data_IF_971836949633
#
_entry.id   IF_971836949633
#
_cell.length_a   1.000
_cell.length_b   1.000
_cell.length_c   1.000
_cell.angle_alpha   90.00
_cell.angle_beta   90.00
_cell.angle_gamma   90.00
#
_symmetry.space_group_name_H-M   'P 1'
#
loop_
_entity.id
_entity.type
_entity.pdbx_description
1 polymer ?
#
# COMPACT_ATOMS: atom_id res chain seq x y z
N UNK A 1 -0.86 -6.92 20.41
CA UNK A 1 0.73 -7.22 20.39
C UNK A 1 1.14 -6.22 18.87
N UNK A 2 2.61 -5.50 19.59
CA UNK A 2 3.53 -4.89 18.56
C UNK A 2 3.53 -6.21 17.02
N UNK A 3 2.92 -5.56 16.10
CA UNK A 3 3.26 -6.33 14.77
C UNK A 3 4.47 -5.43 14.28
N UNK A 4 5.43 -6.26 14.43
CA UNK A 4 6.98 -5.73 13.61
C UNK A 4 7.49 -7.13 12.35
N UNK A 5 8.71 -6.96 11.83
CA UNK A 5 8.84 -7.76 10.95
C UNK A 5 9.41 -8.86 11.69
N UNK A 6 10.55 -8.74 12.71
CA UNK A 6 10.84 -9.94 13.64
C UNK A 6 9.40 -10.77 14.00
N UNK A 7 8.81 -10.30 14.70
CA UNK A 7 7.52 -10.78 14.83
C UNK A 7 6.80 -11.85 13.90
N UNK A 8 6.71 -11.23 12.77
CA UNK A 8 5.96 -11.53 11.76
C UNK A 8 6.50 -12.77 11.13
N UNK A 9 8.37 -12.67 11.12
CA UNK A 9 9.05 -13.56 10.66
C UNK A 9 9.11 -14.75 11.59
N UNK A 10 8.71 -14.85 12.90
CA UNK A 10 9.01 -15.79 13.89
C UNK A 10 7.25 -16.32 13.29
N UNK A 11 6.52 -15.61 13.45
CA UNK A 11 5.16 -16.46 12.77
C UNK A 11 4.67 -17.58 11.67
N UNK A 12 5.39 -16.61 10.42
CA UNK A 12 5.29 -17.31 9.31
C UNK A 12 6.53 -18.66 9.21
N UNK A 13 7.23 -18.53 10.00
CA UNK A 13 8.21 -20.03 10.02
C UNK A 13 7.63 -20.91 10.90
N UNK A 14 6.31 -20.40 11.51
CA UNK A 14 5.68 -21.81 11.82
C UNK A 14 4.70 -22.40 10.77
N UNK A 15 4.21 -21.55 10.33
CA UNK A 15 3.38 -22.10 9.72
C UNK A 15 4.08 -21.85 7.55
N UNK A 16 4.46 -22.05 7.47
CA UNK A 16 5.36 -21.98 5.54
C UNK A 16 5.25 -23.13 5.14
N UNK A 17 5.40 -23.71 5.81
CA UNK A 17 5.71 -25.50 5.45
C UNK A 17 4.68 -26.03 5.03
N UNK A 18 3.17 -25.74 5.13
CA UNK A 18 1.90 -25.70 4.96
C UNK A 18 0.98 -24.93 3.83
N UNK A 19 2.04 -24.09 3.16
CA UNK A 19 1.70 -22.72 3.20
C UNK A 19 1.71 -23.06 1.15
N UNK A 20 1.26 -22.54 0.33
CA UNK A 20 1.30 -22.63 -1.34
C UNK A 20 2.93 -21.84 -1.60
N UNK A 21 3.81 -22.15 -1.98
CA UNK A 21 4.70 -21.64 -2.89
C UNK A 21 4.95 -20.11 -2.50
N UNK A 22 3.67 -19.99 -3.87
CA UNK A 22 3.68 -18.64 -3.88
C UNK A 22 3.51 -17.52 -2.94
N UNK A 23 2.62 -17.82 -2.13
CA UNK A 23 1.95 -17.07 -1.17
C UNK A 23 3.17 -17.03 0.09
N UNK A 24 3.88 -18.12 0.49
CA UNK A 24 5.43 -18.22 1.41
C UNK A 24 6.47 -17.25 0.76
N UNK A 25 6.58 -17.28 -0.44
CA UNK A 25 7.50 -16.53 -1.21
C UNK A 25 7.07 -14.37 -1.06
N UNK A 26 5.54 -14.34 -1.46
CA UNK A 26 5.06 -13.33 -0.89
C UNK A 26 5.57 -12.44 0.43
N UNK A 27 4.99 -13.47 1.26
CA UNK A 27 4.94 -13.47 2.85
C UNK A 27 6.40 -12.87 3.48
N UNK A 28 7.74 -13.79 2.52
CA UNK A 28 9.10 -13.60 2.72
C UNK A 28 9.52 -12.43 2.46
N UNK A 29 9.36 -11.91 1.17
CA UNK A 29 9.62 -10.96 0.63
C UNK A 29 8.96 -9.42 1.52
N UNK A 30 8.00 -9.89 1.40
CA UNK A 30 7.37 -8.55 2.27
C UNK A 30 7.60 -8.23 3.64
N UNK A 31 7.51 -9.20 4.32
CA UNK A 31 8.62 -9.15 5.65
C UNK A 31 9.91 -8.64 5.58
N UNK A 32 10.56 -9.39 4.60
CA UNK A 32 12.47 -8.38 3.94
C UNK A 32 12.04 -7.07 4.01
N UNK A 33 11.34 -6.43 3.08
CA UNK A 33 11.32 -5.11 2.73
C UNK A 33 10.64 -4.15 4.31
N UNK A 34 9.76 -5.02 5.00
CA UNK A 34 9.32 -4.33 6.06
C UNK A 34 10.64 -4.10 7.41
N UNK A 35 11.57 -5.13 7.33
CA UNK A 35 12.59 -5.37 8.59
C UNK A 35 13.45 -4.13 7.95
N UNK A 36 14.20 -4.05 6.65
CA UNK A 36 14.23 -2.98 6.11
C UNK A 36 14.04 -1.29 6.53
N UNK A 37 12.71 -1.25 6.17
CA UNK A 37 11.86 0.10 6.37
C UNK A 37 11.97 0.28 7.86
N UNK A 38 11.79 -0.33 8.74
CA UNK A 38 11.56 -0.52 10.24
C UNK A 38 12.97 0.02 10.60
N UNK A 39 14.02 -0.37 9.99
CA UNK A 39 15.31 -0.02 10.49
C UNK A 39 15.59 2.07 9.71
N UNK A 40 15.11 2.46 8.41
CA UNK A 40 15.11 3.24 8.29
C UNK A 40 14.11 4.82 9.02
N UNK A 41 15.65 5.33 9.72
CA UNK A 41 15.06 6.28 10.35
C UNK A 41 14.78 7.60 10.40
N UNK A 42 15.97 7.87 9.06
CA UNK A 42 16.43 8.92 9.05
C UNK A 42 16.06 9.62 8.04
N UNK A 43 15.81 8.66 6.77
CA UNK A 43 15.49 8.62 5.35
C UNK A 43 14.25 8.41 5.31
N UNK A 44 13.01 9.36 5.12
CA UNK A 44 11.80 8.81 4.76
C UNK A 44 11.28 8.82 3.51
N UNK A 45 12.37 8.86 2.71
CA UNK A 45 11.74 8.70 1.07
C UNK A 45 12.39 7.27 0.59
N UNK A 46 13.81 7.03 1.37
CA UNK A 46 13.85 5.70 1.63
C UNK A 46 12.52 4.62 2.60
N UNK A 47 12.37 5.04 3.42
CA UNK A 47 11.38 4.15 4.16
C UNK A 47 10.23 4.36 3.63
N UNK A 48 9.45 4.89 2.93
CA UNK A 48 8.45 5.27 2.07
C UNK A 48 8.96 3.83 0.86
N UNK A 49 9.68 3.88 -0.13
CA UNK A 49 10.15 3.47 -1.39
C UNK A 49 10.40 2.04 -0.26
N UNK A 50 11.03 1.75 0.49
CA UNK A 50 10.66 0.08 1.18
C UNK A 50 9.64 -0.66 1.32
N UNK A 51 8.64 0.40 2.16
CA UNK A 51 7.32 -0.20 2.72
C UNK A 51 6.30 -0.51 1.28
N UNK A 52 6.98 0.69 -0.05
CA UNK A 52 6.16 0.03 -0.83
C UNK A 52 6.62 -1.05 -1.89
N UNK A 53 7.77 -1.37 -1.53
CA UNK A 53 8.47 -2.58 -2.28
C UNK A 53 8.14 -4.00 -1.17
N UNK A 54 7.74 -3.63 0.00
CA UNK A 54 7.06 -4.66 0.92
C UNK A 54 5.46 -4.97 0.83
N UNK A 55 4.71 -3.60 0.07
CA UNK A 55 3.61 -4.09 0.01
C UNK A 55 3.18 -4.47 -1.70
N UNK A 56 4.51 -4.28 -2.58
CA UNK A 56 4.71 -4.82 -3.88
C UNK A 56 4.97 -6.50 -3.69
N UNK A 57 5.61 -6.90 -3.16
CA UNK A 57 5.76 -8.26 -2.49
C UNK A 57 4.86 -8.62 -1.99
N UNK A 58 3.32 -8.55 -1.40
CA UNK A 58 3.20 -8.54 -1.16
C UNK A 58 1.62 -9.25 -2.04
N UNK A 59 1.36 -8.02 -3.01
CA UNK A 59 0.07 -8.69 -3.78
C UNK A 59 0.58 -8.27 -5.75
N UNK A 60 1.60 -8.02 -6.11
CA UNK A 60 1.88 -8.31 -7.48
C UNK A 60 1.83 -9.76 -7.57
N UNK A 61 0.96 -10.22 -8.99
CA UNK A 61 1.01 -11.09 -9.45
C UNK A 61 1.92 -11.25 -10.49
N UNK A 62 1.72 -12.26 -11.08
CA UNK A 62 2.87 -12.73 -12.43
C UNK A 62 2.34 -11.51 -13.50
N UNK A 63 3.22 -11.15 -14.57
CA UNK A 63 3.06 -10.26 -15.31
C UNK A 63 1.95 -10.29 -16.68
N UNK A 64 0.56 -10.44 -15.97
CA UNK A 64 -0.25 -10.57 -17.15
C UNK A 64 -1.10 -8.88 -17.58
N UNK A 65 -0.64 -8.27 -18.74
CA UNK A 65 -0.58 -7.05 -19.14
C UNK A 65 -2.40 -6.96 -19.58
N UNK A 66 -3.09 -7.62 -18.94
CA UNK A 66 -4.10 -7.23 -18.90
C UNK A 66 -5.30 -6.83 -18.02
N UNK A 67 -4.46 -6.51 -16.86
CA UNK A 67 -5.23 -5.85 -15.62
C UNK A 67 -4.48 -4.73 -15.27
N UNK A 68 -4.85 -3.66 -14.92
CA UNK A 68 -4.49 -2.42 -14.28
C UNK A 68 -3.68 -2.24 -13.08
N UNK A 69 -2.21 -2.45 -12.70
CA UNK A 69 -2.29 -2.62 -11.37
C UNK A 69 -3.12 -1.93 -10.39
N UNK A 70 -3.71 -1.12 -10.64
CA UNK A 70 -5.01 -0.56 -9.52
C UNK A 70 -6.04 -1.48 -9.64
N UNK A 71 -6.11 -2.35 -10.52
CA UNK A 71 -7.50 -3.49 -10.05
C UNK A 71 -6.79 -4.46 -9.55
N UNK A 72 -5.61 -4.82 -9.87
CA UNK A 72 -5.06 -5.87 -9.15
C UNK A 72 -4.89 -5.37 -7.20
N UNK A 73 -3.90 -4.29 -6.96
CA UNK A 73 -4.21 -3.69 -5.97
C UNK A 73 -5.44 -3.59 -5.20
N UNK A 74 -6.75 -4.00 -5.72
CA UNK A 74 -8.16 -3.56 -5.20
C UNK A 74 -8.33 -5.10 -5.06
N UNK A 75 -7.90 -5.88 -5.76
CA UNK A 75 -8.78 -6.98 -5.60
C UNK A 75 -8.18 -7.48 -4.21
N UNK A 76 -6.48 -7.33 -4.72
CA UNK A 76 -5.67 -8.00 -3.36
C UNK A 76 -6.44 -6.89 -2.28
N UNK A 77 -6.66 -5.86 -2.10
CA UNK A 77 -7.24 -5.46 -0.81
C UNK A 77 -8.46 -6.28 -0.18
N UNK A 78 -8.98 -6.60 -1.14
CA UNK A 78 -10.69 -7.07 -0.69
C UNK A 78 -10.13 -8.51 -0.54
N UNK A 79 -9.41 -8.88 -0.90
CA UNK A 79 -8.93 -9.97 -0.17
C UNK A 79 -8.36 -10.28 1.35
N UNK A 80 -7.62 -9.23 1.39
CA UNK A 80 -7.18 -9.36 2.57
C UNK A 80 -7.91 -9.16 3.65
N UNK A 81 -9.07 -7.88 3.63
CA UNK A 81 -10.03 -7.58 3.90
C UNK A 81 -11.24 -8.87 4.54
N UNK A 82 -11.23 -9.96 3.16
CA UNK A 82 -11.96 -10.93 3.38
C UNK A 82 -11.38 -11.75 5.09
N UNK A 83 -10.28 -11.88 5.09
CA UNK A 83 -9.49 -12.57 6.44
C UNK A 83 -9.45 -11.30 7.42
N UNK A 84 -9.55 -10.50 7.37
CA UNK A 84 -9.75 -9.70 8.40
C UNK A 84 -10.66 -9.86 9.23
N UNK A 85 -11.13 -10.77 10.00
CA UNK A 85 -12.43 -10.81 10.97
C UNK A 85 -12.56 -9.67 12.36
N UNK A 86 -11.49 -9.38 12.59
CA UNK A 86 -11.36 -8.29 13.55
C UNK A 86 -11.39 -7.29 13.62
N UNK A 87 -11.60 -6.70 11.91
CA UNK A 87 -11.33 -5.33 11.54
C UNK A 87 -10.38 -4.71 11.79
N UNK A 88 -8.95 -5.21 11.93
CA UNK A 88 -7.75 -4.48 12.22
C UNK A 88 -7.19 -3.35 11.34
N UNK A 89 -7.90 -3.42 10.22
CA UNK A 89 -7.26 -2.67 9.07
C UNK A 89 -8.40 -1.64 9.07
N UNK A 90 -9.51 -1.87 9.56
CA UNK A 90 -10.24 -0.81 9.68
C UNK A 90 -10.16 0.18 10.64
N UNK A 91 -9.36 -0.19 11.95
CA UNK A 91 -9.36 0.36 13.05
C UNK A 91 -7.71 0.90 13.20
N UNK A 92 -6.62 0.25 12.27
CA UNK A 92 -5.86 0.98 11.90
C UNK A 92 -5.86 2.48 10.91
N UNK A 93 -6.66 2.08 10.13
CA UNK A 93 -7.19 3.42 8.91
C UNK A 93 -8.04 4.46 9.96
N UNK A 94 -8.65 4.27 10.43
CA UNK A 94 -9.28 5.08 11.33
C UNK A 94 -8.14 5.95 12.57
N UNK A 95 -7.57 5.06 13.41
CA UNK A 95 -6.53 5.85 13.97
C UNK A 95 -5.60 6.97 13.14
N UNK A 96 -5.34 6.59 11.91
CA UNK A 96 -4.34 7.41 11.27
C UNK A 96 -5.67 8.21 10.10
N UNK A 97 -6.52 8.09 10.42
CA UNK A 97 -7.83 8.76 9.66
C UNK A 97 -7.51 11.14 10.11
N UNK A 98 -7.55 10.57 11.55
CA UNK A 98 -6.99 12.20 11.65
C UNK A 98 -6.09 13.16 11.59
N UNK A 99 -4.82 12.28 11.30
CA UNK A 99 -3.77 13.16 10.79
C UNK A 99 -3.44 12.85 9.24
N UNK A 100 -2.55 11.43 9.49
CA UNK A 100 -2.21 11.20 7.67
C UNK A 100 -2.68 10.76 6.50
N UNK A 101 -4.09 10.00 7.06
CA UNK A 101 -4.99 9.43 5.83
C UNK A 101 -5.46 10.92 5.50
N UNK A 102 -6.18 11.87 6.53
CA UNK A 102 -7.27 12.64 6.10
C UNK A 102 -6.07 13.74 5.14
N UNK A 103 -4.75 13.85 5.47
CA UNK A 103 -3.97 14.86 5.04
C UNK A 103 -3.53 14.44 3.58
N UNK A 104 -3.32 13.00 3.37
CA UNK A 104 -3.19 12.66 1.72
C UNK A 104 -4.18 12.27 0.89
N UNK A 105 -5.72 12.14 1.18
CA UNK A 105 -6.96 12.52 0.99
C UNK A 105 -7.07 13.88 0.57
N UNK A 106 -6.59 14.84 1.23
CA UNK A 106 -7.25 16.11 0.76
C UNK A 106 -5.63 17.03 0.20
N UNK A 107 -4.59 16.23 -0.18
CA UNK A 107 -3.38 16.81 -0.92
C UNK A 107 -3.81 16.50 -2.49
N UNK A 108 -3.61 17.33 -3.11
CA UNK A 108 -4.36 17.65 -4.55
C UNK A 108 -2.58 16.88 -5.23
N UNK A 109 -1.45 17.64 -4.24
CA UNK A 109 -0.54 16.86 -5.36
C UNK A 109 -0.01 14.91 -5.26
N UNK A 110 -0.94 14.40 -4.84
CA UNK A 110 -1.13 13.15 -4.85
C UNK A 110 -2.26 12.84 -5.75
N UNK A 111 -2.86 13.35 -5.97
CA UNK A 111 -3.90 13.01 -7.10
C UNK A 111 -3.97 13.31 -8.39
N UNK A 112 -3.78 11.93 -8.93
CA UNK A 112 -3.58 11.84 -10.89
C UNK A 112 -4.04 12.86 -11.49
N UNK A 113 -4.99 12.78 -11.57
CA UNK A 113 -5.84 14.18 -12.62
C UNK A 113 -5.96 15.22 -12.50
N UNK A 114 -5.16 15.68 -11.27
CA UNK A 114 -4.59 16.66 -11.21
C UNK A 114 -3.24 17.13 -12.14
N UNK A 115 -2.31 16.01 -11.87
CA UNK A 115 -0.90 15.80 -12.27
C UNK A 115 -1.46 16.07 -14.18
N UNK A 116 -2.25 15.25 -14.70
CA UNK A 116 -2.79 15.33 -15.64
C UNK A 116 -3.35 16.39 -16.57
N UNK A 117 -4.00 16.99 -15.55
CA UNK A 117 -4.83 18.33 -16.11
C UNK A 117 -3.11 19.24 -16.48
N UNK A 118 -2.45 19.64 -15.68
CA UNK A 118 -1.26 20.31 -15.39
C UNK A 118 -0.70 20.08 -16.80
N UNK A 119 -0.03 18.80 -17.13
CA UNK A 119 0.81 18.53 -18.56
C UNK A 119 -0.20 18.40 -19.85
N UNK A 120 -1.35 18.45 -19.60
CA UNK A 120 -2.50 18.62 -20.60
C UNK A 120 -2.93 20.00 -20.74
N UNK A 121 -2.87 20.61 -20.18
CA UNK A 121 -2.96 22.26 -20.07
C UNK A 121 -4.41 22.39 -19.75
N UNK A 122 -5.36 21.43 -19.45
CA UNK A 122 -6.68 20.96 -19.22
C UNK A 122 -7.33 22.54 -18.01
N UNK A 123 -7.60 23.32 -19.12
CA UNK A 123 -8.76 24.89 -18.33
C UNK A 123 -9.82 24.47 -17.76
N UNK A 124 -10.53 23.14 -17.68
CA UNK A 124 -11.68 22.56 -17.74
C UNK A 124 -12.39 22.67 -16.47
N UNK A 125 -11.66 22.98 -15.28
CA UNK A 125 -11.75 22.83 -14.10
C UNK A 125 -12.45 21.25 -13.08
N UNK A 126 -11.77 19.97 -14.44
CA UNK A 126 -12.77 18.95 -14.19
C UNK A 126 -11.85 18.18 -13.06
N UNK A 127 -10.58 18.36 -12.81
CA UNK A 127 -9.94 17.53 -11.70
C UNK A 127 -10.31 18.26 -10.39
N UNK A 128 -10.65 19.20 -10.57
CA UNK A 128 -10.76 19.64 -9.03
C UNK A 128 -13.15 19.45 -8.58
N UNK A 129 -13.36 19.26 -9.73
CA UNK A 129 -14.55 18.65 -9.41
C UNK A 129 -14.45 17.18 -9.25
N UNK A 130 -13.66 16.48 -10.09
CA UNK A 130 -13.67 15.04 -9.38
C UNK A 130 -12.36 14.59 -8.14
N UNK A 131 -11.77 15.73 -7.14
CA UNK A 131 -11.39 16.22 -6.32
C UNK A 131 -12.17 16.11 -5.00
N UNK A 132 -13.04 17.43 -5.20
CA UNK A 132 -14.13 17.74 -4.64
C UNK A 132 -14.74 16.28 -4.39
N UNK A 133 -15.16 15.78 -5.57
CA UNK A 133 -15.99 13.81 -5.62
C UNK A 133 -15.11 13.37 -4.61
N UNK A 134 -14.32 12.90 -4.99
CA UNK A 134 -13.33 11.82 -4.05
C UNK A 134 -13.26 12.09 -2.81
N UNK A 135 -13.09 13.18 -2.57
CA UNK A 135 -12.86 13.70 -1.00
C UNK A 135 -13.99 13.57 -0.45
N UNK A 136 -14.83 13.71 -1.24
CA UNK A 136 -16.20 13.06 -0.24
C UNK A 136 -17.24 12.08 -0.42
N UNK A 137 -16.23 11.25 -1.24
CA UNK A 137 -16.20 9.82 -1.07
C UNK A 137 -15.67 9.21 0.06
N UNK A 138 -14.22 9.79 -0.14
CA UNK A 138 -13.67 8.86 1.31
C UNK A 138 -14.23 9.37 2.95
N UNK A 139 -14.82 10.75 2.97
CA UNK A 139 -15.12 11.12 4.12
C UNK A 139 -16.33 10.35 4.45
N UNK A 140 -17.61 9.82 3.41
CA UNK A 140 -18.72 9.32 3.98
C UNK A 140 -17.97 7.60 3.88
N UNK A 141 -16.78 7.01 3.45
CA UNK A 141 -16.86 5.78 3.36
C UNK A 141 -16.20 5.61 4.51
N UNK A 142 -15.14 6.55 5.38
CA UNK A 142 -15.09 6.04 6.82
C UNK A 142 -16.33 6.11 7.88
N UNK A 143 -17.69 7.43 7.53
CA UNK A 143 -17.95 7.46 8.53
C UNK A 143 -19.05 6.12 8.23
N UNK A 144 -19.15 5.13 7.20
CA UNK A 144 -19.83 4.22 7.21
C UNK A 144 -19.01 2.84 7.03
N UNK A 145 -17.64 2.98 7.57
CA UNK A 145 -16.72 1.97 8.25
C UNK A 145 -16.37 1.30 6.65
N UNK A 146 -16.84 1.75 5.46
CA UNK A 146 -16.12 0.85 4.21
C UNK A 146 -14.95 0.75 3.96
N UNK A 147 -14.18 -0.06 4.48
CA UNK A 147 -12.86 0.21 4.67
C UNK A 147 -12.08 -0.13 3.38
N UNK A 148 -12.44 -1.03 2.66
CA UNK A 148 -12.33 -1.18 1.38
C UNK A 148 -12.20 -0.02 0.39
N UNK A 149 -13.35 0.75 0.39
CA UNK A 149 -13.32 2.29 -0.11
C UNK A 149 -12.15 3.20 0.04
N UNK A 150 -12.22 3.27 1.69
CA UNK A 150 -11.19 3.75 1.97
C UNK A 150 -9.65 3.51 1.78
N UNK A 151 -9.19 2.47 2.09
CA UNK A 151 -8.03 1.88 1.47
C UNK A 151 -8.12 1.82 -0.21
N UNK A 152 -8.95 2.02 -0.59
CA UNK A 152 -8.46 1.64 -2.38
C UNK A 152 -8.06 3.68 -2.55
N UNK A 153 -8.99 4.11 -1.99
CA UNK A 153 -9.00 5.70 -2.05
C UNK A 153 -7.13 6.07 -1.79
N UNK A 154 -6.63 5.74 -0.77
CA UNK A 154 -5.95 6.13 -0.27
C UNK A 154 -4.61 5.09 -0.87
N UNK A 155 -4.43 4.23 -1.31
CA UNK A 155 -4.09 3.32 -2.17
C UNK A 155 -3.59 3.95 -3.18
N UNK A 156 -4.67 4.68 -4.39
CA UNK A 156 -4.45 5.32 -5.20
C UNK A 156 -3.63 6.64 -4.94
N UNK A 157 -3.86 7.17 -3.98
CA UNK A 157 -3.04 8.84 -3.62
C UNK A 157 -1.14 7.82 -3.04
N UNK A 158 -1.16 7.02 -3.36
CA UNK A 158 0.07 6.28 -2.24
C UNK A 158 0.70 6.30 -3.65
N UNK A 159 -0.14 5.51 -4.63
CA UNK A 159 0.37 5.34 -5.64
C UNK A 159 1.19 6.09 -6.74
N UNK A 160 0.43 7.22 -6.54
CA UNK A 160 0.68 8.91 -7.05
C UNK A 160 2.27 9.08 -7.11
N UNK A 161 2.40 8.95 -5.14
CA UNK A 161 3.48 9.67 -4.44
C UNK A 161 4.80 8.61 -4.75
N UNK A 162 4.51 7.14 -4.96
CA UNK A 162 5.34 6.34 -5.01
C UNK A 162 5.93 6.90 -7.03
N UNK A 163 4.79 6.90 -7.75
CA UNK A 163 5.32 7.49 -9.71
C UNK A 163 5.93 8.55 -9.17
N UNK A 164 6.17 9.76 -8.66
CA UNK A 164 6.79 10.61 -8.10
C UNK A 164 8.07 10.45 -7.57
N UNK A 165 8.36 9.53 -6.69
CA UNK A 165 9.80 8.94 -6.30
C UNK A 165 10.40 8.21 -7.46
N UNK A 166 10.01 6.94 -7.61
CA UNK A 166 10.65 5.71 -7.90
C UNK A 166 10.89 6.04 -9.95
N UNK A 167 9.67 7.22 -10.63
CA UNK A 167 10.17 7.56 -12.00
C UNK A 167 11.21 8.83 -11.88
N UNK A 168 12.05 9.25 -10.80
CA UNK A 168 12.81 10.51 -10.77
C UNK A 168 11.67 11.92 -11.13
N UNK A 169 10.47 11.82 -10.59
CA UNK A 169 9.42 13.21 -10.82
C UNK A 169 9.76 13.71 -9.32
N UNK A 170 10.38 13.60 -8.20
CA UNK A 170 10.97 14.08 -7.23
C UNK A 170 12.03 13.96 -6.87
N UNK A 171 12.40 15.20 -6.29
CA UNK A 171 14.42 15.46 -5.70
C UNK A 171 14.07 14.53 -4.02
N UNK A 172 15.40 13.68 -3.92
CA UNK A 172 15.82 13.00 -2.86
C UNK A 172 16.42 14.42 -1.22
N UNK A 173 15.01 14.24 -0.26
CA UNK A 173 15.43 14.86 0.96
C UNK A 173 15.00 16.36 0.18
N UNK A 174 14.07 16.70 -0.48
CA UNK A 174 13.20 17.97 -0.82
C UNK A 174 12.49 18.19 0.24
N UNK A 175 11.91 19.94 0.10
CA UNK A 175 11.17 20.13 1.16
C UNK A 175 9.60 19.79 0.39
N UNK A 176 9.44 20.01 -0.54
CA UNK A 176 8.36 20.30 -1.64
C UNK A 176 7.46 19.09 -1.53
N UNK A 177 7.59 17.57 -1.67
CA UNK A 177 7.15 16.59 -0.75
C UNK A 177 7.08 16.17 0.23
N UNK A 178 7.80 16.75 1.35
CA UNK A 178 8.02 16.28 2.38
C UNK A 178 7.01 15.86 3.48
N UNK A 179 5.89 16.40 3.28
CA UNK A 179 4.92 16.18 4.05
C UNK A 179 4.23 14.62 3.35
N UNK A 180 4.00 14.85 2.33
CA UNK A 180 3.52 13.57 1.73
C UNK A 180 3.99 12.27 2.06
N UNK A 181 5.64 11.94 1.79
CA UNK A 181 6.21 11.39 2.04
C UNK A 181 6.28 10.67 3.61
N UNK A 182 6.30 12.03 4.26
CA UNK A 182 6.16 11.26 5.78
C UNK A 182 4.93 10.75 5.99
N UNK A 183 3.69 11.49 5.83
CA UNK A 183 2.19 10.32 5.92
C UNK A 183 2.25 9.64 5.37
N UNK A 184 2.43 9.18 3.57
CA UNK A 184 2.65 7.84 3.12
C UNK A 184 3.58 6.96 3.88
N UNK A 185 4.69 7.00 4.31
CA UNK A 185 5.08 6.20 5.33
C UNK A 185 5.18 5.78 6.87
N UNK A 186 4.16 7.25 7.22
CA UNK A 186 3.55 6.49 8.43
C UNK A 186 1.66 5.84 7.64
N UNK A 187 1.67 5.96 7.13
CA UNK A 187 0.32 4.88 6.83
C UNK A 187 1.21 3.86 6.57
N UNK A 188 1.86 3.25 5.63
CA UNK A 188 2.40 1.96 5.32
C UNK A 188 3.23 1.32 6.41
N UNK A 189 3.82 2.36 7.23
CA UNK A 189 4.18 1.63 8.90
C UNK A 189 3.29 0.60 9.35
N UNK A 190 1.75 1.36 9.43
CA UNK A 190 0.89 0.87 9.99
C UNK A 190 0.30 0.06 9.68
N UNK A 191 -0.12 -0.09 8.13
CA UNK A 191 -0.94 -1.08 7.29
C UNK A 191 -0.22 -2.36 6.65
N UNK A 192 0.88 -2.18 6.31
CA UNK A 192 1.73 -3.07 6.62
C UNK A 192 2.65 -4.27 6.98
N UNK A 193 2.51 -4.48 8.77
CA UNK A 193 2.07 -5.35 9.27
C UNK A 193 1.07 -6.39 9.58
N UNK A 194 -0.12 -5.54 9.67
CA UNK A 194 -1.11 -5.79 9.65
C UNK A 194 -1.56 -7.07 8.29
N UNK A 195 -1.23 -6.27 7.13
CA UNK A 195 -1.51 -6.60 5.99
C UNK A 195 -0.71 -8.13 5.81
N UNK A 196 0.80 -7.91 6.26
CA UNK A 196 1.44 -9.66 6.30
C UNK A 196 0.64 -10.80 6.79
N UNK A 197 0.25 -9.83 8.18
CA UNK A 197 0.02 -11.25 9.16
C UNK A 197 -1.71 -11.64 8.53
N UNK A 198 -2.21 -10.61 8.39
CA UNK A 198 -3.50 -11.87 7.85
C UNK A 198 -3.24 -11.96 6.13
N UNK A 199 -1.84 -12.09 5.57
CA UNK A 199 -1.87 -12.95 4.75
C UNK A 199 -1.19 -14.39 5.20
N UNK A 200 -0.35 -14.02 6.42
CA UNK A 200 -0.14 -14.96 6.78
C UNK A 200 -1.17 -16.20 7.14
N UNK A 201 -2.24 -15.65 7.94
CA UNK A 201 -3.29 -16.31 8.21
C UNK A 201 -4.15 -16.80 7.17
N UNK A 202 -3.69 -16.05 6.02
CA UNK A 202 -4.71 -16.44 4.68
C UNK A 202 -4.70 -18.27 4.65
N UNK A 203 -6.11 -18.50 4.69
CA UNK A 203 -6.26 -20.11 4.37
C UNK A 203 -6.12 -20.88 3.08
N UNK A 204 -5.54 -20.10 2.32
CA UNK A 204 -5.76 -20.48 0.52
C UNK A 204 -4.65 -21.67 0.92
N UNK A 205 -5.24 -22.53 -0.36
CA UNK A 205 -4.48 -23.93 -0.61
C UNK A 205 -3.93 -23.39 -2.35
N UNK A 206 -4.15 -22.30 -2.87
CA UNK A 206 -3.04 -21.52 -4.17
C UNK A 206 -3.11 -20.45 -4.13
N UNK A 207 -2.14 -19.42 -4.58
CA UNK A 207 -1.93 -18.26 -4.85
C UNK A 207 -1.16 -17.91 -5.97
N UNK A 208 -2.00 -16.73 -6.57
CA UNK A 208 -0.90 -16.46 -8.21
C UNK A 208 0.14 -16.59 -7.91
N UNK A 209 0.87 -16.59 -9.29
CA UNK A 209 2.09 -17.30 -9.78
C UNK A 209 2.88 -15.32 -9.17
N UNK A 210 4.09 -15.65 -8.75
CA UNK A 210 4.86 -14.44 -8.40
C UNK A 210 5.99 -13.68 -9.77
N UNK A 211 5.74 -12.77 -10.42
CA UNK A 211 5.85 -12.45 -11.16
C UNK A 211 8.07 -12.70 -11.43
N UNK A 212 8.47 -12.47 -10.26
CA UNK A 212 9.95 -13.14 -10.48
C UNK A 212 9.91 -14.46 -9.00
N UNK A 213 9.92 -15.57 -10.20
CA UNK A 213 10.01 -16.68 -9.08
C UNK A 213 11.21 -17.29 -8.95
N UNK A 214 11.56 -17.85 -7.87
CA UNK A 214 12.60 -18.46 -7.48
C UNK A 214 13.19 -19.18 -7.86
N UNK A 215 14.52 -19.22 -8.73
CA UNK A 215 14.58 -20.59 -10.01
C UNK A 215 15.82 -21.04 -8.68
N UNK A 216 15.85 -22.45 -9.21
CA UNK A 216 17.01 -23.17 -8.18
C UNK A 216 17.88 -23.79 -9.44
N UNK A 217 18.61 -22.63 -9.69
CA UNK A 217 19.16 -23.03 -10.92
C UNK A 217 21.14 -22.82 -10.12
N UNK A 218 21.62 -23.66 -9.29
CA UNK A 218 22.81 -23.55 -8.79
C UNK A 218 23.01 -24.97 -8.33
#
# INVERSE_FOLDING_TARGET
>A
MTFNAEALKAKHRHVRDNQPENLRVRIHRAISWLARAEQETADLDAQFIFLWISLNAAYAADFGFEQSEREQTRAFIGRVLANDQEGRLQDAAFQKFTGPIRTMIENRFVFEPYWRAMREHDSSDRWETQFAASKRVAMKALMGRQTDVVLSIVLDRLYVLRNQLVHGGATWNSGANRAQVRDGASILMTLMPIIIDLLIDDPATEFEGVAYPLVREF
#
